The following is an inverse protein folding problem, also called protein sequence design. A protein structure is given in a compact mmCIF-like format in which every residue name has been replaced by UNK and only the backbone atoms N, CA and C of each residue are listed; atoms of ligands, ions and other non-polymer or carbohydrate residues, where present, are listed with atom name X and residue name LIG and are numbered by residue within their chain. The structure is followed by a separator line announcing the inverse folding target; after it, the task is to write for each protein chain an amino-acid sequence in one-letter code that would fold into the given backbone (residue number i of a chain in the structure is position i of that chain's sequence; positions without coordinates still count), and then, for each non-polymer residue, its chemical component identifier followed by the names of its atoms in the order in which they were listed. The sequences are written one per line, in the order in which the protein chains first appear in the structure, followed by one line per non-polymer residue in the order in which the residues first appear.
data_IF_549546512099
#
_entry.id   IF_549546512099
#
_cell.length_a   1.000
_cell.length_b   1.000
_cell.length_c   1.000
_cell.angle_alpha   90.00
_cell.angle_beta   90.00
_cell.angle_gamma   90.00
#
_symmetry.space_group_name_H-M   'P 1'
#
loop_
_entity.id
_entity.type
_entity.pdbx_description
1 polymer ?
#
# COMPACT_ATOMS: atom_id res chain seq x y z
N UNK A 1 -12.61 7.36 3.43
CA UNK A 1 -11.21 7.27 3.22
C UNK A 1 -11.34 6.67 2.24
N UNK A 2 -10.69 6.39 0.84
CA UNK A 2 -10.17 5.21 0.63
C UNK A 2 -8.86 4.37 0.98
N UNK A 3 -9.10 3.29 1.10
CA UNK A 3 -7.81 2.25 1.19
C UNK A 3 -7.20 1.83 0.11
N UNK A 4 -6.22 1.87 0.38
CA UNK A 4 -4.86 0.97 -0.33
C UNK A 4 -4.83 -0.50 -0.30
N UNK A 5 -4.89 -0.53 -1.40
CA UNK A 5 -4.16 -2.60 -1.82
C UNK A 5 -3.18 -2.42 -2.61
N UNK A 6 -2.29 -3.24 -1.60
CA UNK A 6 -0.66 -3.24 -2.69
C UNK A 6 -0.95 -5.26 -3.71
N UNK A 7 -0.52 -5.06 -4.28
CA UNK A 7 -0.75 -5.98 -5.59
C UNK A 7 0.52 -6.75 -5.91
N UNK A 8 0.66 -7.58 -6.14
CA UNK A 8 2.05 -8.68 -6.17
C UNK A 8 1.55 -9.25 -7.78
N UNK A 9 2.74 -9.20 -8.43
CA UNK A 9 2.06 -9.83 -9.93
C UNK A 9 0.72 -9.50 -10.39
N UNK A 10 0.20 -8.21 -10.49
CA UNK A 10 -0.75 -7.73 -11.34
C UNK A 10 -1.24 -8.48 -12.54
N UNK A 11 -2.20 -9.17 -12.88
CA UNK A 11 -2.25 -9.22 -14.46
C UNK A 11 -3.32 -7.95 -15.26
N UNK A 12 -3.29 -8.63 -16.29
CA UNK A 12 -3.15 -6.96 -17.20
C UNK A 12 -4.70 -6.00 -17.53
N UNK A 13 -5.72 -6.55 -15.98
CA UNK A 13 -6.70 -5.76 -15.73
C UNK A 13 -6.42 -5.09 -14.57
N UNK A 14 -5.57 -5.28 -13.75
CA UNK A 14 -5.44 -4.69 -12.82
C UNK A 14 -4.34 -3.27 -12.97
N UNK A 15 -2.83 -4.07 -13.89
CA UNK A 15 -1.96 -2.88 -14.06
C UNK A 15 -2.42 -1.59 -15.00
N UNK A 16 -3.86 -1.94 -15.57
CA UNK A 16 -3.94 -0.75 -16.92
C UNK A 16 -5.10 0.41 -15.96
N UNK A 17 -5.28 -0.27 -14.87
CA UNK A 17 -6.19 0.81 -13.64
C UNK A 17 -8.05 0.85 -14.53
N UNK A 18 -8.55 -0.33 -14.66
CA UNK A 18 -9.55 0.18 -15.29
C UNK A 18 -10.88 0.07 -14.71
N UNK A 19 -10.66 -0.81 -13.87
CA UNK A 19 -11.62 -0.87 -12.30
C UNK A 19 -11.60 -0.63 -11.28
N UNK A 20 -10.21 -0.35 -10.92
CA UNK A 20 -9.60 0.13 -9.57
C UNK A 20 -8.10 1.14 -9.87
N UNK A 21 -8.16 2.45 -9.81
CA UNK A 21 -7.51 3.67 -9.61
C UNK A 21 -5.87 3.03 -9.29
N UNK A 22 -5.50 2.96 -9.68
CA UNK A 22 -3.72 2.76 -9.75
C UNK A 22 -3.26 3.90 -9.12
N UNK A 23 -2.82 4.27 -7.87
CA UNK A 23 -2.28 5.03 -6.98
C UNK A 23 -0.24 5.05 -7.57
N UNK A 24 0.43 3.66 -7.50
CA UNK A 24 1.53 3.85 -6.94
C UNK A 24 2.30 2.40 -7.88
N UNK A 25 3.50 2.33 -8.46
CA UNK A 25 3.94 1.38 -9.18
C UNK A 25 5.20 1.12 -8.61
N UNK A 26 5.69 -0.43 -8.63
CA UNK A 26 7.04 -0.61 -7.95
C UNK A 26 7.61 -1.42 -8.95
N UNK A 27 8.08 -1.14 -9.87
CA UNK A 27 8.31 -2.00 -11.30
C UNK A 27 6.84 -2.78 -11.82
N UNK A 28 7.36 -3.46 -12.49
CA UNK A 28 6.12 -4.48 -13.85
C UNK A 28 5.27 -5.44 -12.69
N UNK A 29 6.19 -5.59 -11.51
CA UNK A 29 5.47 -6.86 -10.51
C UNK A 29 4.63 -6.03 -9.17
N UNK A 30 4.29 -4.95 -9.13
CA UNK A 30 4.11 -4.22 -8.12
C UNK A 30 3.22 -3.38 -8.41
N UNK A 31 1.81 -3.55 -7.84
CA UNK A 31 0.52 -1.84 -7.84
C UNK A 31 0.34 -1.72 -6.33
N UNK A 32 -0.18 -0.03 -6.50
CA UNK A 32 -1.11 0.43 -5.47
C UNK A 32 -2.02 0.36 -5.74
N UNK A 33 -3.65 0.24 -5.69
CA UNK A 33 -4.75 0.17 -5.84
C UNK A 33 -5.76 0.95 -4.82
N UNK A 34 -6.16 2.06 -5.04
CA UNK A 34 -7.44 2.41 -4.43
C UNK A 34 -8.68 1.47 -4.55
N UNK A 35 -8.60 1.00 -3.88
CA UNK A 35 -9.40 0.21 -3.50
C UNK A 35 -10.14 -0.45 -2.16
N UNK A 36 -11.12 -0.60 -1.61
CA UNK A 36 -11.81 -0.71 -0.14
C UNK A 36 -11.34 -2.47 0.04
N UNK A 37 -11.27 -2.61 1.08
CA UNK A 37 -11.23 -4.34 1.71
C UNK A 37 -12.20 -5.45 1.21
N UNK A 38 -13.23 -4.63 0.98
CA UNK A 38 -14.42 -5.73 0.45
C UNK A 38 -13.96 -6.33 -1.45
N UNK A 39 -13.43 -5.31 -2.01
CA UNK A 39 -12.22 -5.59 -3.27
C UNK A 39 -11.62 -6.95 -3.26
N UNK A 40 -10.74 -7.28 -2.06
CA UNK A 40 -9.42 -7.99 -1.90
C UNK A 40 -9.64 -8.90 -2.72
N UNK A 41 -11.02 -9.45 -2.73
CA UNK A 41 -11.40 -11.16 -3.31
C UNK A 41 -11.47 -10.64 -5.04
N UNK A 42 -11.90 -10.19 -5.15
CA UNK A 42 -11.96 -9.34 -6.82
C UNK A 42 -10.49 -9.07 -7.51
N UNK A 43 -9.82 -8.58 -6.54
CA UNK A 43 -8.53 -8.01 -6.64
C UNK A 43 -7.52 -9.21 -6.78
N UNK A 44 -7.96 -10.22 -5.91
CA UNK A 44 -6.66 -11.07 -5.69
C UNK A 44 -6.90 -12.03 -7.28
N UNK A 45 -8.30 -12.54 -7.63
CA UNK A 45 -8.88 -13.28 -8.89
C UNK A 45 -7.66 -12.66 -10.00
N UNK A 46 -7.40 -11.64 -9.98
CA UNK A 46 -6.02 -11.09 -11.20
C UNK A 46 -4.89 -11.10 -10.31
N UNK A 47 -4.20 -11.57 -9.43
CA UNK A 47 -3.20 -11.27 -8.97
C UNK A 47 -2.83 -12.78 -8.79
N UNK A 48 -1.15 -12.45 -8.14
CA UNK A 48 -0.24 -13.93 -7.31
C UNK A 48 -0.65 -14.02 -5.73
N UNK A 49 -0.63 -12.22 -5.54
CA UNK A 49 -0.90 -12.08 -3.93
C UNK A 49 -1.20 -10.40 -4.05
N UNK A 50 -2.38 -10.68 -3.09
CA UNK A 50 -3.07 -9.16 -2.49
C UNK A 50 -3.12 -8.79 -1.80
N UNK A 51 -3.21 -7.54 -0.67
CA UNK A 51 -2.63 -7.19 0.60
C UNK A 51 -3.54 -5.87 0.50
N UNK A 52 -4.78 -5.43 1.43
CA UNK A 52 -5.28 -4.64 1.86
C UNK A 52 -4.76 -4.46 3.54
N UNK A 53 -4.96 -3.09 3.61
CA UNK A 53 -5.16 -2.33 5.28
C UNK A 53 -6.06 -2.45 5.37
N UNK A 54 -6.55 -2.39 6.67
CA UNK A 54 -7.42 -2.10 7.60
C UNK A 54 -7.14 -0.94 8.46
N UNK A 55 -8.01 -0.23 8.65
CA UNK A 55 -7.99 1.29 9.43
C UNK A 55 -6.94 0.93 10.78
N UNK A 56 -7.50 -0.36 11.35
CA UNK A 56 -6.30 -0.30 12.60
C UNK A 56 -5.63 -1.15 12.17
N UNK A 57 -4.60 -0.80 10.94
CA UNK A 57 -3.15 -1.43 11.18
C UNK A 57 -2.65 -2.65 10.61
N UNK A 58 -4.05 -3.61 10.78
CA UNK A 58 -4.02 -5.42 10.27
C UNK A 58 -3.77 -5.13 8.67
N UNK A 59 -2.97 -6.50 8.18
CA UNK A 59 -3.02 -6.46 6.74
C UNK A 59 -3.76 -7.77 6.43
N UNK A 60 -4.66 -7.75 5.65
CA UNK A 60 -5.62 -8.82 5.19
C UNK A 60 -4.92 -9.01 4.30
N UNK A 61 -4.37 -10.31 3.89
CA UNK A 61 -4.17 -10.98 3.01
C UNK A 61 -4.43 -12.19 2.22
N UNK A 62 -4.68 -11.93 0.91
CA UNK A 62 -5.24 -13.24 -0.58
C UNK A 62 -3.98 -13.43 -1.15
N UNK A 63 -3.94 -14.78 -1.37
CA UNK A 63 -3.39 -15.07 -2.54
C UNK A 63 -1.96 -16.27 -1.91
N UNK A 64 -1.00 -15.91 -2.88
CA UNK A 64 0.32 -16.55 -2.32
C UNK A 64 1.43 -15.78 -1.58
N UNK A 65 1.35 -15.84 -0.02
CA UNK A 65 2.50 -14.90 -0.10
C UNK A 65 3.93 -15.28 -0.69
N UNK A 66 4.37 -16.32 -0.85
CA UNK A 66 5.69 -16.55 -1.49
C UNK A 66 6.05 -15.57 -2.81
N UNK A 67 4.68 -15.10 -3.53
CA UNK A 67 4.73 -14.28 -4.49
C UNK A 67 6.06 -13.15 -4.27
N UNK A 68 5.61 -12.06 -2.86
CA UNK A 68 7.01 -11.22 -2.37
C UNK A 68 7.78 -11.66 -2.31
N UNK A 69 8.26 -13.03 -2.43
CA UNK A 69 9.72 -13.12 -1.87
C UNK A 69 10.64 -13.39 -3.55
N UNK A 70 9.78 -13.40 -4.49
CA UNK A 70 10.30 -13.90 -5.87
C UNK A 70 10.68 -12.71 -6.44
N UNK A 71 10.30 -11.20 -5.80
CA UNK A 71 10.90 -9.71 -6.19
C UNK A 71 11.99 -9.59 -6.55
N UNK A 72 12.18 -8.82 -7.48
CA UNK A 72 13.13 -8.27 -7.66
C UNK A 72 13.61 -7.15 -6.06
N UNK A 73 14.66 -6.67 -5.61
CA UNK A 73 15.30 -6.19 -4.40
C UNK A 73 14.14 -4.64 -4.17
N UNK A 74 14.09 -3.92 -5.32
CA UNK A 74 13.04 -2.67 -5.03
C UNK A 74 12.06 -2.66 -4.83
N UNK A 75 11.41 -3.72 -5.45
CA UNK A 75 9.79 -4.44 -5.35
C UNK A 75 9.78 -4.93 -3.65
N UNK A 76 10.54 -5.37 -3.76
CA UNK A 76 10.88 -6.25 -2.34
C UNK A 76 10.40 -4.90 -1.20
N UNK A 77 11.48 -4.13 -0.99
CA UNK A 77 11.56 -3.02 -0.26
C UNK A 77 10.59 -2.17 -0.20
N UNK A 78 9.85 -2.14 -1.41
CA UNK A 78 8.53 -1.33 -1.60
C UNK A 78 7.71 -2.06 -0.54
N UNK A 79 7.27 -3.21 -1.34
CA UNK A 79 6.24 -4.33 0.14
C UNK A 79 6.62 -4.75 1.34
N UNK A 80 7.58 -4.11 1.46
CA UNK A 80 8.59 -4.04 3.39
C UNK A 80 7.51 -3.09 3.91
N UNK A 81 8.42 -1.57 2.94
CA UNK A 81 8.14 -0.64 3.90
C UNK A 81 6.79 -0.24 3.93
N UNK A 82 5.96 -0.41 2.76
CA UNK A 82 4.47 -0.68 2.57
C UNK A 82 3.59 -1.23 3.79
N UNK A 83 4.07 -2.75 3.93
CA UNK A 83 3.42 -3.31 4.93
C UNK A 83 3.67 -2.85 6.33
N UNK A 84 5.00 -2.15 6.50
CA UNK A 84 5.55 -1.36 7.73
C UNK A 84 4.90 -0.32 8.51
N UNK A 85 4.16 0.92 6.90
CA UNK A 85 3.51 2.26 7.39
C UNK A 85 3.08 2.06 8.63
N UNK A 86 3.09 3.14 9.29
CA UNK A 86 1.74 3.26 10.34
C UNK A 86 0.71 4.44 9.98
N UNK A 87 -0.28 3.59 9.64
CA UNK A 87 -1.71 4.21 9.59
C UNK A 87 -1.83 5.98 10.19
N UNK A 88 -1.04 6.18 11.37
CA UNK A 88 -1.25 7.17 11.87
C UNK A 88 -0.05 8.14 11.52
N UNK A 89 -0.27 9.43 10.98
CA UNK A 89 0.99 10.18 11.11
C UNK A 89 1.50 9.94 12.54
N UNK A 90 2.15 9.68 13.16
CA UNK A 90 3.02 10.29 14.79
C UNK A 90 2.39 11.77 14.87
N UNK A 91 1.64 11.86 15.86
CA UNK A 91 2.11 13.18 15.92
C UNK A 91 3.24 13.71 16.28
N UNK A 92 3.52 14.77 15.32
CA UNK A 92 5.05 15.39 15.42
C UNK A 92 4.85 16.37 16.25
N UNK A 93 5.73 16.90 17.93
CA UNK A 93 5.26 17.91 18.10
C UNK A 93 5.27 19.37 16.82
N UNK A 94 4.66 19.92 16.97
CA UNK A 94 4.63 21.42 15.65
C UNK A 94 3.91 20.99 14.70
N UNK A 95 3.06 19.68 14.54
CA UNK A 95 2.36 19.36 13.30
C UNK A 95 1.41 20.05 13.31
N UNK A 96 1.00 21.14 12.30
CA UNK A 96 0.14 21.99 11.97
C UNK A 96 0.36 23.26 13.03
N UNK A 97 1.19 23.61 13.50
CA UNK A 97 1.66 25.12 14.00
C UNK A 97 2.54 25.71 12.94
N UNK A 98 2.39 27.04 13.13
CA UNK A 98 2.81 27.36 12.37
C UNK A 98 4.00 27.44 12.60
N UNK A 99 5.36 28.23 11.70
CA UNK A 99 7.05 27.76 11.84
C UNK A 99 7.46 28.66 12.78
N UNK A 100 6.59 29.46 13.52
CA UNK A 100 7.22 30.25 14.68
C UNK A 100 6.40 30.54 15.61
N UNK A 101 5.26 28.93 15.99
CA UNK A 101 5.00 28.85 17.20
C UNK A 101 5.78 27.82 18.32
N UNK A 102 5.11 28.19 19.89
CA UNK A 102 5.93 27.65 20.60
C UNK A 102 5.99 26.44 20.81
N UNK A 103 7.01 25.62 20.56
CA UNK A 103 7.14 23.79 20.42
C UNK A 103 7.31 23.73 19.16
N UNK A 104 7.65 24.41 17.99
CA UNK A 104 7.90 23.71 16.71
C UNK A 104 9.12 23.62 16.88
N UNK A 105 10.00 22.27 16.10
CA UNK A 105 10.76 21.62 16.68
C UNK A 105 11.30 21.10 14.83
N UNK A 106 12.27 21.85 14.26
CA UNK A 106 12.64 21.61 12.94
C UNK A 106 13.40 19.78 12.90
N UNK A 107 13.23 19.28 12.01
CA UNK A 107 13.77 17.91 12.22
C UNK A 107 15.45 18.10 11.97
#
# INVERSE_FOLDING_TARGET
MADEVLVVGPGPELSRGRRWHVLERAGDEVVVLSAGIDSLPAIAEHSRLAMARRAGGDVEIAGDERAAQGLGESARIFVDAWRSRSLAKPHRRGEGLSWDAEGFEPP
#
